data_IF_907363020251
#
_entry.id   IF_907363020251
#
_cell.length_a   1.000
_cell.length_b   1.000
_cell.length_c   1.000
_cell.angle_alpha   90.00
_cell.angle_beta   90.00
_cell.angle_gamma   90.00
#
_symmetry.space_group_name_H-M   'P 1'
#
loop_
_entity.id
_entity.type
_entity.pdbx_description
1 polymer ?
#
# COMPACT_ATOMS: atom_id res chain seq x y z
N UNK A 1 25.27 13.92 -14.47
CA UNK A 1 24.62 13.87 -13.69
C UNK A 1 24.36 13.18 -13.64
N UNK A 2 24.01 12.99 -13.41
CA UNK A 2 22.59 12.31 -13.12
C UNK A 2 22.29 11.97 -12.75
N UNK A 3 22.13 11.51 -12.90
CA UNK A 3 21.06 11.22 -12.80
C UNK A 3 20.84 10.48 -12.74
N UNK A 4 20.41 10.59 -12.87
CA UNK A 4 19.02 10.22 -13.30
C UNK A 4 18.98 8.80 -12.76
N UNK A 5 17.93 8.69 -11.48
CA UNK A 5 17.45 7.68 -11.10
C UNK A 5 15.70 7.12 -11.30
N UNK A 6 16.00 5.73 -11.03
CA UNK A 6 14.75 5.19 -11.46
C UNK A 6 13.58 5.54 -9.98
N UNK A 7 12.72 6.22 -10.30
CA UNK A 7 11.54 6.04 -9.14
C UNK A 7 11.32 4.71 -8.77
N UNK A 8 11.27 4.52 -7.61
CA UNK A 8 10.85 3.52 -6.50
C UNK A 8 9.89 3.66 -6.08
N UNK A 9 9.26 2.98 -6.03
CA UNK A 9 7.94 3.16 -5.69
C UNK A 9 7.60 2.80 -3.62
N UNK A 10 6.98 4.19 -3.20
CA UNK A 10 7.20 3.72 -1.62
C UNK A 10 6.73 2.57 -1.50
N UNK A 11 7.29 2.01 -0.23
CA UNK A 11 6.36 1.11 0.23
C UNK A 11 6.20 0.89 1.55
N UNK A 12 4.93 0.37 2.31
CA UNK A 12 4.77 0.23 3.45
C UNK A 12 4.31 -1.21 4.01
N UNK A 13 5.25 -1.96 4.60
CA UNK A 13 5.16 -3.22 5.11
C UNK A 13 4.23 -3.17 6.09
N UNK A 14 3.14 -4.39 6.23
CA UNK A 14 2.43 -4.23 7.22
C UNK A 14 2.58 -5.51 8.13
N UNK A 15 4.00 -6.24 7.99
CA UNK A 15 3.79 -7.33 8.69
C UNK A 15 4.77 -6.91 10.32
N UNK A 16 4.06 -7.56 11.16
CA UNK A 16 4.46 -7.42 12.11
C UNK A 16 3.60 -6.47 13.26
N UNK A 17 2.30 -5.85 12.17
CA UNK A 17 1.39 -4.79 13.00
C UNK A 17 0.24 -5.31 13.08
N UNK A 18 -0.49 -4.86 13.81
CA UNK A 18 -1.84 -5.10 14.64
C UNK A 18 -2.56 -4.84 13.52
N UNK A 19 -4.07 -5.12 13.07
CA UNK A 19 -4.72 -4.60 12.34
C UNK A 19 -4.88 -3.52 12.83
N UNK A 20 -4.84 -3.00 13.31
CA UNK A 20 -5.85 -1.74 13.96
C UNK A 20 -4.37 -0.68 13.97
N UNK A 21 -3.13 -0.74 13.92
CA UNK A 21 -2.41 -0.32 13.16
C UNK A 21 -2.10 -0.40 11.73
N UNK A 22 -2.58 -1.75 11.50
CA UNK A 22 -2.17 -1.44 10.12
C UNK A 22 -3.50 -0.59 9.06
N UNK A 23 -4.29 -0.54 9.67
CA UNK A 23 -5.05 0.65 9.33
C UNK A 23 -4.86 1.80 9.36
N UNK A 24 -4.14 2.32 10.26
CA UNK A 24 -4.36 3.53 10.51
C UNK A 24 -2.67 3.82 9.36
N UNK A 25 -1.58 3.06 9.68
CA UNK A 25 -0.70 3.32 8.55
C UNK A 25 -0.73 3.22 7.22
N UNK A 26 -2.18 2.30 7.03
CA UNK A 26 -2.58 2.47 5.45
C UNK A 26 -3.15 3.58 5.36
N UNK A 27 -3.63 4.20 5.95
CA UNK A 27 -5.24 5.43 5.42
C UNK A 27 -3.90 6.57 5.27
N UNK A 28 -3.00 6.76 6.53
CA UNK A 28 -2.13 7.94 6.20
C UNK A 28 -1.31 7.55 4.84
N UNK A 29 -0.75 6.20 5.09
CA UNK A 29 0.19 6.52 3.93
C UNK A 29 -0.33 6.32 2.35
N UNK A 30 -1.82 6.02 2.12
CA UNK A 30 -2.32 6.23 1.00
C UNK A 30 -2.72 8.04 0.70
N UNK A 31 -3.01 8.68 1.62
CA UNK A 31 -3.26 9.65 2.05
C UNK A 31 -1.89 10.91 1.77
N UNK A 32 -0.73 10.72 2.39
CA UNK A 32 0.16 11.35 2.64
C UNK A 32 1.33 11.48 1.26
N UNK A 33 0.95 10.05 0.46
CA UNK A 33 1.89 9.65 -0.15
C UNK A 33 1.76 9.77 -2.14
N UNK A 34 2.47 10.52 -2.81
CA UNK A 34 1.75 9.83 -4.16
C UNK A 34 2.21 9.08 -4.88
N UNK A 35 1.35 8.22 -5.55
CA UNK A 35 1.39 7.12 -6.32
C UNK A 35 2.82 7.39 -7.34
N UNK A 36 3.23 6.38 -7.78
CA UNK A 36 3.25 4.80 -7.59
C UNK A 36 3.51 4.26 -5.82
N UNK A 37 2.50 3.32 -5.06
CA UNK A 37 2.93 3.04 -3.53
C UNK A 37 2.65 1.06 -3.67
N UNK A 38 3.22 0.64 -3.01
CA UNK A 38 3.15 -0.43 -2.82
C UNK A 38 2.99 -0.71 -1.28
N UNK A 39 1.79 -1.74 -0.96
CA UNK A 39 1.79 -2.13 0.14
C UNK A 39 1.95 -3.61 0.57
N UNK A 40 2.59 -4.16 1.20
CA UNK A 40 2.94 -5.45 1.66
C UNK A 40 2.06 -5.70 2.73
N UNK A 41 1.09 -7.07 2.26
CA UNK A 41 0.23 -7.58 3.39
C UNK A 41 0.69 -8.88 3.56
N UNK A 42 1.53 -9.56 2.74
CA UNK A 42 1.91 -11.03 3.38
C UNK A 42 0.67 -11.92 3.07
N UNK A 43 0.20 -12.80 3.79
CA UNK A 43 -0.60 -14.02 3.07
C UNK A 43 -1.62 -13.44 3.99
N UNK A 44 -2.26 -12.65 4.62
CA UNK A 44 -3.19 -12.30 5.61
C UNK A 44 -4.33 -11.82 4.63
N UNK A 45 -5.90 -12.45 4.69
CA UNK A 45 -6.97 -11.76 4.25
C UNK A 45 -7.26 -10.35 4.50
N UNK A 46 -7.33 -10.58 6.47
CA UNK A 46 -7.66 -9.38 6.57
C UNK A 46 -6.58 -7.86 6.63
N UNK A 47 -5.66 -8.23 6.51
CA UNK A 47 -4.48 -7.16 5.73
C UNK A 47 -5.13 -6.71 4.61
N UNK A 48 -5.42 -7.53 3.15
CA UNK A 48 -5.79 -7.18 2.31
C UNK A 48 -6.88 -6.37 2.61
N UNK A 49 -7.46 -7.00 2.98
CA UNK A 49 -9.15 -6.54 3.56
C UNK A 49 -9.23 -5.22 3.43
N UNK A 50 -8.36 -4.43 4.79
CA UNK A 50 -8.12 -3.47 5.16
C UNK A 50 -7.50 -2.33 4.05
N UNK A 51 -6.53 -2.87 3.93
CA UNK A 51 -6.17 -2.12 2.44
C UNK A 51 -6.93 -1.96 1.21
N UNK A 52 -7.63 -2.86 1.11
CA UNK A 52 -8.91 -2.44 -0.45
C UNK A 52 -9.93 -1.80 0.34
N UNK A 53 -10.16 -2.34 1.29
CA UNK A 53 -11.24 -0.89 2.28
C UNK A 53 -10.91 0.17 2.07
N UNK A 54 -10.09 0.37 2.34
CA UNK A 54 -9.43 2.07 2.69
C UNK A 54 -8.98 2.64 0.97
N UNK A 55 -8.44 1.48 0.46
CA UNK A 55 -8.26 1.96 -0.99
C UNK A 55 -9.80 2.97 -1.66
N UNK A 56 -10.70 1.76 -1.44
CA UNK A 56 -12.28 1.87 -2.10
C UNK A 56 -12.79 3.29 -1.44
N UNK A 57 -12.25 3.52 0.30
CA UNK A 57 -13.69 4.60 0.97
C UNK A 57 -12.74 5.29 0.23
N UNK A 58 -11.43 5.99 -0.29
CA UNK A 58 -10.72 7.11 -0.80
C UNK A 58 -10.44 7.09 -2.31
N UNK A 59 -11.60 5.90 -3.05
CA UNK A 59 -11.73 6.18 -4.48
C UNK A 59 -10.40 5.91 -4.90
N UNK A 60 -9.68 5.41 -4.33
CA UNK A 60 -8.06 4.93 -4.91
C UNK A 60 -7.79 3.68 -5.61
N UNK A 61 -7.54 3.78 -6.89
CA UNK A 61 -7.23 2.54 -7.83
C UNK A 61 -6.37 1.29 -7.33
N UNK A 62 -6.27 0.06 -6.92
CA UNK A 62 -4.96 -0.81 -6.82
C UNK A 62 -5.39 -1.81 -7.69
N UNK A 63 -4.18 -2.40 -7.46
CA UNK A 63 -4.05 -3.14 -8.17
C UNK A 63 -3.33 -5.08 -7.52
N UNK A 64 -3.81 -6.04 -7.15
CA UNK A 64 -3.14 -6.86 -6.69
C UNK A 64 -2.34 -7.68 -7.52
N UNK A 65 -0.70 -7.58 -7.04
CA UNK A 65 0.29 -7.29 -7.56
C UNK A 65 0.68 -9.16 -7.48
N UNK A 66 0.73 -9.53 -6.16
CA UNK A 66 1.59 -10.63 -5.99
C UNK A 66 0.44 -11.37 -4.86
N UNK A 67 0.52 -12.43 -4.17
CA UNK A 67 0.24 -12.69 -2.74
C UNK A 67 0.17 -11.91 -1.90
N UNK A 68 1.15 -11.30 -1.35
CA UNK A 68 1.12 -10.17 -0.42
C UNK A 68 1.36 -8.92 -0.57
N UNK A 69 1.03 -8.47 -1.77
CA UNK A 69 1.12 -7.24 -2.19
C UNK A 69 0.36 -6.35 -3.04
N UNK A 70 0.06 -5.42 -2.83
CA UNK A 70 -1.31 -4.37 -3.86
C UNK A 70 -0.42 -3.48 -3.98
N UNK A 71 -0.51 -3.20 -5.15
CA UNK A 71 0.13 -1.74 -5.68
C UNK A 71 -0.63 -0.79 -6.42
N UNK A 72 -0.73 0.43 -6.01
CA UNK A 72 -1.13 1.78 -6.57
C UNK A 72 -0.43 2.35 -7.27
N UNK A 73 -1.68 2.51 -8.43
CA UNK A 73 -0.72 3.18 -9.70
C UNK A 73 -1.11 5.04 -9.64
N UNK A 74 -2.11 5.06 -9.42
CA UNK A 74 -2.96 5.78 -9.56
C UNK A 74 -3.92 7.14 -8.06
#
# INVERSE_FOLDING_TARGET
IRIFRMEKSKQLDLHNMTHEEARRQVENFILLNEPPLSIITGNSDRMREIVTYLCATHKISYERWDWGEIKIFK
#
